data_IF_129313182307
#
_entry.id   IF_129313182307
#
_cell.length_a   1.000
_cell.length_b   1.000
_cell.length_c   1.000
_cell.angle_alpha   90.00
_cell.angle_beta   90.00
_cell.angle_gamma   90.00
#
_symmetry.space_group_name_H-M   'P 1'
#
loop_
_entity.id
_entity.type
_entity.pdbx_description
1 polymer ?
#
# COMPACT_ATOMS: atom_id res chain seq x y z
N UNK A 1 8.09 -6.78 -23.96
CA UNK A 1 8.81 -7.36 -23.13
C UNK A 1 10.22 -6.70 -22.53
N UNK A 2 11.16 -5.74 -22.92
CA UNK A 2 12.26 -5.28 -22.73
C UNK A 2 11.89 -4.32 -21.26
N UNK A 3 10.60 -3.62 -21.23
CA UNK A 3 9.92 -2.79 -20.03
C UNK A 3 9.98 -3.86 -18.59
N UNK A 4 9.13 -5.20 -18.69
CA UNK A 4 9.30 -6.32 -18.24
C UNK A 4 10.23 -7.06 -17.45
N UNK A 5 11.23 -6.87 -18.72
CA UNK A 5 12.44 -7.46 -17.50
C UNK A 5 13.11 -6.54 -16.78
N UNK A 6 13.57 -5.16 -17.74
CA UNK A 6 14.05 -3.85 -16.53
C UNK A 6 13.21 -4.13 -15.38
N UNK A 7 11.81 -3.60 -15.44
CA UNK A 7 11.17 -3.56 -14.22
C UNK A 7 10.69 -4.89 -13.73
N UNK A 8 11.28 -5.97 -13.99
CA UNK A 8 11.70 -7.58 -12.93
C UNK A 8 13.20 -7.41 -12.49
N UNK A 9 13.68 -7.06 -13.48
CA UNK A 9 15.54 -6.75 -12.39
C UNK A 9 15.18 -5.80 -11.36
N UNK A 10 14.25 -4.92 -11.62
CA UNK A 10 14.12 -3.63 -10.63
C UNK A 10 13.86 -3.97 -9.26
N UNK A 11 12.71 -4.79 -9.14
CA UNK A 11 11.77 -5.02 -8.31
C UNK A 11 11.77 -6.43 -7.49
N UNK A 12 12.62 -7.27 -8.57
CA UNK A 12 13.35 -8.34 -7.57
C UNK A 12 14.26 -7.99 -6.54
N UNK A 13 15.40 -6.89 -6.92
CA UNK A 13 16.48 -6.47 -6.51
C UNK A 13 16.12 -5.64 -5.39
N UNK A 14 15.53 -4.79 -5.25
CA UNK A 14 14.66 -4.32 -4.00
C UNK A 14 13.56 -4.84 -3.30
N UNK A 15 12.73 -5.73 -3.91
CA UNK A 15 12.28 -6.65 -2.74
C UNK A 15 12.83 -7.92 -2.34
N UNK A 16 13.94 -8.18 -2.91
CA UNK A 16 15.11 -9.00 -1.88
C UNK A 16 15.92 -8.26 -0.73
N UNK A 17 15.99 -6.69 -1.40
CA UNK A 17 17.31 -6.13 -0.36
C UNK A 17 15.92 -5.93 1.11
N UNK A 18 14.86 -5.23 0.53
CA UNK A 18 13.96 -5.03 1.63
C UNK A 18 13.68 -6.02 2.62
N UNK A 19 13.64 -7.34 2.06
CA UNK A 19 13.11 -8.83 2.50
C UNK A 19 14.26 -8.64 3.83
N UNK A 20 15.31 -9.05 3.03
CA UNK A 20 16.63 -8.79 4.01
C UNK A 20 16.96 -7.74 5.04
N UNK A 21 16.54 -6.37 4.43
CA UNK A 21 16.67 -5.70 5.89
C UNK A 21 15.42 -5.15 6.50
N UNK A 22 14.49 -5.61 6.57
CA UNK A 22 13.30 -6.27 7.61
C UNK A 22 13.52 -7.21 8.48
N UNK A 23 14.21 -8.66 7.39
CA UNK A 23 14.73 -9.40 8.78
C UNK A 23 15.96 -9.09 9.64
N UNK A 24 16.80 -8.22 8.98
CA UNK A 24 17.96 -7.99 9.79
C UNK A 24 18.02 -6.90 10.69
N UNK A 25 17.00 -5.74 10.67
CA UNK A 25 16.72 -4.41 10.93
C UNK A 25 15.31 -5.10 12.50
N UNK A 26 15.56 -5.77 13.15
CA UNK A 26 14.15 -5.98 14.06
C UNK A 26 13.83 -5.35 15.08
N UNK A 27 14.61 -3.91 15.46
CA UNK A 27 14.09 -2.81 16.02
C UNK A 27 14.53 -1.70 15.81
N UNK A 28 14.23 -0.40 16.14
CA UNK A 28 15.08 0.56 15.67
C UNK A 28 14.69 1.79 16.76
N UNK A 29 15.39 2.19 17.89
CA UNK A 29 15.59 2.26 19.09
C UNK A 29 14.45 1.75 19.93
N UNK A 30 13.21 2.12 20.64
CA UNK A 30 12.36 1.37 21.25
C UNK A 30 11.17 0.95 19.94
N UNK A 31 11.54 0.95 18.80
CA UNK A 31 10.47 0.31 18.46
C UNK A 31 10.79 -1.14 17.54
N UNK A 32 10.04 -2.09 17.75
CA UNK A 32 10.93 -3.42 17.47
C UNK A 32 9.41 -4.03 16.00
N UNK A 33 10.73 -4.83 15.27
CA UNK A 33 9.54 -5.06 13.88
C UNK A 33 9.17 -3.65 13.37
N UNK A 34 9.75 -3.04 12.90
CA UNK A 34 9.40 -1.70 12.44
C UNK A 34 9.02 -2.19 10.67
N UNK A 35 9.40 -2.87 10.11
CA UNK A 35 9.39 -3.20 8.52
C UNK A 35 8.86 -4.66 8.51
N UNK A 36 7.53 -4.80 8.55
CA UNK A 36 6.46 -5.78 7.87
C UNK A 36 6.70 -6.07 6.53
N UNK A 37 7.24 -6.80 6.02
CA UNK A 37 7.33 -7.31 4.61
C UNK A 37 6.42 -7.34 4.00
N UNK A 38 5.29 -8.01 4.21
CA UNK A 38 3.99 -8.04 2.95
C UNK A 38 3.39 -6.78 3.13
N UNK A 39 3.34 -6.47 4.10
CA UNK A 39 2.42 -4.81 4.39
C UNK A 39 2.67 -3.90 3.40
N UNK A 40 4.47 -3.89 3.26
CA UNK A 40 5.47 -2.73 2.34
C UNK A 40 4.61 -3.83 1.06
N UNK A 41 4.60 -5.10 0.71
CA UNK A 41 4.16 -5.45 -0.95
C UNK A 41 2.74 -5.27 -0.85
N UNK A 42 2.01 -4.84 -0.08
CA UNK A 42 1.01 -4.90 -0.10
C UNK A 42 0.76 -2.79 -0.80
N UNK A 43 1.22 -2.45 0.07
CA UNK A 43 1.32 -0.87 -0.75
C UNK A 43 2.53 -1.08 -1.99
N UNK A 44 3.05 -1.81 -2.35
CA UNK A 44 3.70 -1.63 -3.74
C UNK A 44 2.74 -2.41 -4.62
N UNK A 45 1.81 -3.25 -4.80
CA UNK A 45 0.98 -3.41 -5.14
C UNK A 45 -0.44 -2.43 -5.65
N UNK A 46 -0.38 -1.53 -4.73
CA UNK A 46 -1.58 -0.69 -4.88
C UNK A 46 -1.04 0.62 -5.69
N UNK A 47 0.74 0.82 -5.50
CA UNK A 47 1.14 1.77 -6.40
C UNK A 47 1.58 1.59 -7.56
N UNK A 48 1.11 0.62 -8.25
CA UNK A 48 1.31 -0.14 -9.59
C UNK A 48 -0.29 -0.17 -9.86
N UNK A 49 -0.97 -0.66 -9.21
CA UNK A 49 -2.55 -0.75 -9.37
C UNK A 49 -3.03 0.70 -9.69
N UNK A 50 -2.34 2.12 -8.89
CA UNK A 50 -2.58 3.12 -8.92
C UNK A 50 -2.22 3.94 -10.42
N UNK A 51 -1.33 3.07 -11.04
CA UNK A 51 -0.86 3.95 -12.17
C UNK A 51 0.52 4.35 -12.22
N UNK A 52 1.78 4.17 -11.44
CA UNK A 52 2.38 4.20 -10.85
C UNK A 52 2.78 5.46 -11.13
N UNK A 53 4.03 6.49 -10.86
CA UNK A 53 4.40 7.62 -11.15
C UNK A 53 4.35 8.38 -9.78
N UNK A 54 4.44 9.58 -9.65
CA UNK A 54 4.34 10.36 -8.64
C UNK A 54 2.55 10.65 -8.49
N UNK A 55 1.88 10.44 -9.39
CA UNK A 55 0.41 10.82 -9.20
C UNK A 55 0.00 9.08 -8.04
N UNK A 56 0.35 7.91 -9.20
CA UNK A 56 0.46 6.41 -8.07
C UNK A 56 0.83 6.35 -6.91
N UNK A 57 1.82 7.07 -6.51
CA UNK A 57 2.32 7.12 -4.98
C UNK A 57 1.97 8.24 -4.61
N UNK A 58 1.52 9.34 -4.62
CA UNK A 58 0.10 10.16 -3.77
C UNK A 58 -0.91 9.34 -3.68
N UNK A 59 -1.91 8.54 -4.75
CA UNK A 59 -2.75 7.73 -4.55
C UNK A 59 -3.01 6.72 -3.28
N UNK A 60 -1.40 5.83 -3.95
CA UNK A 60 -1.06 4.91 -2.93
C UNK A 60 -1.03 5.33 -1.56
N UNK A 61 -0.23 6.35 -0.98
CA UNK A 61 0.17 6.89 0.24
C UNK A 61 -1.57 7.44 1.02
N UNK A 62 -2.49 7.82 0.01
CA UNK A 62 -3.31 8.89 0.33
C UNK A 62 -4.54 7.79 0.86
N UNK A 63 -4.60 6.75 0.17
CA UNK A 63 -5.49 6.01 0.36
C UNK A 63 -5.13 4.48 1.24
N UNK A 64 -3.86 3.97 1.15
CA UNK A 64 -3.44 3.08 2.24
C UNK A 64 -3.41 3.73 3.23
N UNK A 65 -3.08 5.33 3.61
CA UNK A 65 -3.27 5.15 5.25
C UNK A 65 -3.83 5.87 5.85
N UNK A 66 -5.26 6.90 5.18
CA UNK A 66 -6.20 6.88 5.16
C UNK A 66 -7.06 5.23 5.71
N UNK A 67 -7.08 4.40 4.70
CA UNK A 67 -7.52 2.78 4.70
C UNK A 67 -6.98 2.46 6.24
N UNK A 68 -5.66 2.78 7.03
CA UNK A 68 -5.00 2.43 7.98
C UNK A 68 -5.81 3.34 8.83
N UNK A 69 -6.00 4.39 8.81
CA UNK A 69 -6.86 4.90 10.05
C UNK A 69 -8.15 4.62 10.11
N UNK A 70 -8.82 4.27 9.30
CA UNK A 70 -10.37 3.77 8.97
C UNK A 70 -10.50 2.22 9.98
N UNK A 71 -8.95 1.37 10.19
CA UNK A 71 -9.10 0.10 10.27
C UNK A 71 -8.88 0.21 12.14
N UNK A 72 -8.04 1.68 12.01
CA UNK A 72 -8.30 1.91 14.11
C UNK A 72 -9.17 2.29 14.35
N UNK A 73 -10.18 3.14 13.67
CA UNK A 73 -11.12 3.89 14.26
C UNK A 73 -12.04 2.62 14.16
N UNK A 74 -12.74 2.02 13.39
CA UNK A 74 -13.23 0.82 13.83
C UNK A 74 -12.49 -0.36 14.57
N UNK A 75 -11.97 -0.78 14.85
CA UNK A 75 -11.24 -1.26 15.59
C UNK A 75 -11.54 -0.48 17.55
N UNK A 76 -11.30 0.59 17.80
CA UNK A 76 -11.91 1.58 18.70
C UNK A 76 -12.87 1.69 18.62
N UNK A 77 -13.80 2.10 17.89
CA UNK A 77 -15.27 2.26 18.06
C UNK A 77 -15.72 0.79 18.48
N UNK A 78 -15.47 -0.02 18.52
CA UNK A 78 -15.89 -1.82 18.16
C UNK A 78 -15.44 -2.03 20.16
N UNK A 79 -14.12 -1.85 20.57
CA UNK A 79 -13.60 -1.99 21.71
C UNK A 79 -14.28 -0.62 22.81
N UNK A 80 -14.87 0.11 22.06
CA UNK A 80 -15.50 1.05 23.01
C UNK A 80 -16.87 0.68 23.81
N UNK A 81 -17.47 0.07 22.87
CA UNK A 81 -19.02 -0.38 22.65
C UNK A 81 -19.07 -2.15 23.71
N UNK A 82 -17.89 -2.53 23.28
CA UNK A 82 -17.51 -4.16 23.62
C UNK A 82 -16.46 -4.42 23.97
N UNK A 83 -16.17 -4.24 25.16
CA UNK A 83 -14.24 -4.42 25.68
C UNK A 83 -14.35 -5.64 25.36
N UNK A 84 -15.40 -6.78 25.34
CA UNK A 84 -14.80 -8.36 25.35
C UNK A 84 -14.72 -8.52 23.67
N UNK A 85 -15.17 -7.61 22.83
CA UNK A 85 -14.89 -8.23 21.39
C UNK A 85 -16.07 -8.47 20.96
N UNK A 86 -17.27 -8.00 20.38
CA UNK A 86 -18.45 -8.47 20.18
C UNK A 86 -18.22 -9.26 18.32
N UNK A 87 -18.13 -9.81 17.55
CA UNK A 87 -18.18 -10.07 16.10
C UNK A 87 -19.35 -9.35 15.80
N UNK A 88 -20.33 -9.19 16.32
CA UNK A 88 -21.58 -8.63 15.26
C UNK A 88 -21.59 -6.73 16.03
N UNK A 89 -20.57 -6.67 16.65
CA UNK A 89 -20.25 -4.80 16.99
C UNK A 89 -18.87 -4.47 15.86
N UNK A 90 -17.86 -5.55 16.10
CA UNK A 90 -17.24 -5.12 15.03
C UNK A 90 -17.58 -5.51 13.13
N UNK A 91 -18.68 -6.05 13.11
CA UNK A 91 -19.27 -6.53 11.76
C UNK A 91 -19.72 -4.98 11.25
N UNK A 92 -21.09 -4.63 12.21
CA UNK A 92 -21.29 -3.38 12.08
C UNK A 92 -20.38 -2.51 12.23
N UNK A 93 -19.42 -2.31 12.61
CA UNK A 93 -18.01 -0.97 13.00
C UNK A 93 -17.48 -0.88 10.97
N UNK A 94 -17.33 -1.99 10.95
CA UNK A 94 -16.31 -2.85 9.64
C UNK A 94 -17.71 -1.89 8.52
N UNK A 95 -19.26 -2.41 8.64
CA UNK A 95 -19.87 -1.73 7.43
C UNK A 95 -20.07 -0.07 7.06
N UNK A 96 -19.93 0.15 8.71
CA UNK A 96 -19.53 1.71 8.37
C UNK A 96 -18.47 2.11 8.12
N UNK A 97 -17.36 1.65 8.50
CA UNK A 97 -15.98 1.78 8.33
C UNK A 97 -16.05 1.63 6.68
N UNK A 98 -16.42 0.41 5.78
CA UNK A 98 -16.44 0.17 4.39
C UNK A 98 -17.04 1.77 3.60
N UNK A 99 -18.76 1.43 4.48
CA UNK A 99 -19.10 2.74 3.98
C UNK A 99 -18.94 4.21 3.34
N UNK A 100 -18.28 4.61 4.65
CA UNK A 100 -17.04 5.74 4.71
C UNK A 100 -15.76 6.09 3.82
N UNK A 101 -14.99 4.51 3.56
CA UNK A 101 -14.07 4.45 2.85
C UNK A 101 -14.37 5.08 1.08
N UNK A 102 -15.88 4.56 1.21
CA UNK A 102 -16.21 4.75 -0.64
C UNK A 102 -16.18 6.14 -0.54
N UNK A 103 -17.04 6.93 0.33
CA UNK A 103 -17.43 7.93 0.42
C UNK A 103 -16.30 8.54 0.45
N UNK A 104 -15.26 8.84 0.90
CA UNK A 104 -14.09 9.54 1.29
C UNK A 104 -13.54 9.78 -0.21
N UNK A 105 -13.69 8.77 -0.88
CA UNK A 105 -13.17 8.78 -2.49
C UNK A 105 -13.27 9.56 -3.51
N UNK A 106 -14.40 10.68 -2.64
CA UNK A 106 -14.85 12.13 -3.77
C UNK A 106 -13.47 12.91 -3.63
N UNK A 107 -12.66 12.63 -2.60
CA UNK A 107 -11.29 13.49 -2.23
C UNK A 107 -10.21 12.51 -3.30
N UNK A 108 -9.59 13.66 -3.86
CA UNK A 108 -8.62 13.31 -5.34
C UNK A 108 -7.59 12.23 -4.72
N UNK A 109 -6.87 12.34 -3.37
CA UNK A 109 -5.53 11.53 -2.90
C UNK A 109 -6.57 10.06 -2.05
N UNK A 110 -7.46 10.71 -2.38
CA UNK A 110 -8.40 8.66 -1.40
C UNK A 110 -9.28 8.20 -2.60
N UNK A 111 -8.80 8.63 -4.11
CA UNK A 111 -9.88 7.89 -4.70
C UNK A 111 -9.78 6.88 -5.30
N UNK A 112 -8.97 5.72 -4.84
CA UNK A 112 -8.39 4.78 -4.90
C UNK A 112 -9.18 4.02 -3.71
N UNK A 113 -10.25 3.87 -3.72
CA UNK A 113 -10.88 2.86 -3.41
C UNK A 113 -10.22 1.76 -2.64
N UNK A 114 -10.05 0.95 -3.52
CA UNK A 114 -9.04 -0.41 -3.32
C UNK A 114 -7.92 -0.07 -2.25
N UNK A 115 -6.75 0.90 -2.17
CA UNK A 115 -5.87 1.00 -1.26
C UNK A 115 -6.59 1.55 0.33
N UNK A 116 -7.62 1.72 0.18
CA UNK A 116 -8.37 2.38 1.12
C UNK A 116 -8.36 0.69 2.23
N UNK A 117 -8.93 -0.19 1.07
CA UNK A 117 -9.29 -1.00 1.90
C UNK A 117 -8.48 -2.30 2.20
N UNK A 118 -7.33 -1.74 1.31
CA UNK A 118 -5.61 -2.59 1.24
C UNK A 118 -4.73 -2.01 2.75
N UNK A 119 -5.38 -0.65 2.92
CA UNK A 119 -4.68 0.01 3.90
C UNK A 119 -5.46 -0.82 5.53
N UNK A 120 -6.84 -0.74 5.68
CA UNK A 120 -7.71 -1.45 6.35
C UNK A 120 -7.15 -2.99 7.06
N UNK A 121 -7.38 -3.69 5.49
CA UNK A 121 -6.60 -5.10 6.13
C UNK A 121 -5.39 -5.43 6.07
N UNK A 122 -4.10 -4.18 6.06
CA UNK A 122 -2.69 -4.08 6.59
C UNK A 122 -2.75 -3.88 8.30
N UNK A 123 -4.07 -2.96 8.51
CA UNK A 123 -3.70 -2.95 10.37
C UNK A 123 -4.26 -4.17 10.93
N UNK A 124 -5.87 -4.59 9.99
CA UNK A 124 -6.37 -5.47 10.80
C UNK A 124 -5.44 -7.09 11.16
N UNK A 125 -4.55 -7.73 9.67
CA UNK A 125 -3.73 -8.77 9.02
C UNK A 125 -2.37 -8.41 10.11
N UNK A 126 -1.90 -6.89 10.90
CA UNK A 126 -0.83 -7.23 11.08
C UNK A 126 -1.28 -6.54 13.21
N UNK A 127 -2.40 -7.76 13.25
CA UNK A 127 -2.55 -7.19 14.65
C UNK A 127 -3.48 -5.96 15.14
N UNK A 128 -3.61 -4.98 14.57
CA UNK A 128 -3.70 -3.88 14.88
C UNK A 128 -2.38 -2.68 15.46
N UNK A 129 -1.27 -3.43 14.89
CA UNK A 129 -0.17 -2.68 15.14
C UNK A 129 0.23 -1.25 14.28
N UNK A 130 -0.65 -0.08 14.63
CA UNK A 130 -0.88 0.67 13.84
C UNK A 130 0.60 1.14 13.24
N UNK A 131 1.41 1.45 14.12
CA UNK A 131 3.20 2.40 13.48
C UNK A 131 3.23 1.19 12.95
N UNK A 132 3.40 -0.35 13.25
CA UNK A 132 4.48 -0.85 12.07
C UNK A 132 3.71 -0.73 10.96
N UNK A 133 2.24 -1.06 11.06
CA UNK A 133 2.00 -0.81 9.64
C UNK A 133 1.95 0.34 8.98
N UNK A 134 1.70 1.50 9.77
CA UNK A 134 2.16 2.84 8.77
C UNK A 134 3.70 3.16 7.86
N UNK A 135 4.60 2.30 8.91
CA UNK A 135 5.73 2.52 8.30
C UNK A 135 5.74 1.32 7.32
N UNK A 136 5.29 0.82 7.69
CA UNK A 136 5.19 -0.37 6.07
C UNK A 136 4.53 0.30 4.91
N UNK A 137 3.37 0.57 5.45
CA UNK A 137 2.94 1.10 3.80
C UNK A 137 3.68 1.96 2.88
N UNK A 138 4.18 3.23 4.04
CA UNK A 138 5.40 4.45 3.82
C UNK A 138 6.42 4.00 3.02
N UNK A 139 7.02 2.97 3.68
CA UNK A 139 7.94 2.12 3.58
C UNK A 139 8.11 1.13 1.87
N UNK A 140 6.75 0.59 2.46
CA UNK A 140 6.66 -0.26 0.98
C UNK A 140 5.85 0.27 -0.58
N UNK A 141 5.49 1.49 -0.06
CA UNK A 141 4.88 2.91 -1.48
C UNK A 141 6.16 3.98 -1.81
N UNK A 142 7.18 3.81 -0.90
CA UNK A 142 8.28 4.52 -1.81
C UNK A 142 9.11 3.47 -2.26
N UNK A 143 9.55 2.21 -2.01
CA UNK A 143 10.66 1.51 -3.00
C UNK A 143 9.72 1.66 -3.83
N UNK A 144 8.31 1.05 -4.07
CA UNK A 144 7.48 1.03 -5.57
C UNK A 144 8.11 2.07 -6.32
N UNK A 145 8.03 3.35 -5.95
CA UNK A 145 8.33 4.12 -6.81
C UNK A 145 9.73 3.89 -7.31
N UNK A 146 10.49 3.74 -6.30
CA UNK A 146 12.20 3.65 -6.62
C UNK A 146 12.69 2.88 -7.29
N UNK A 147 11.70 1.78 -7.45
CA UNK A 147 12.03 0.33 -8.48
C UNK A 147 11.23 0.83 -10.29
N UNK A 148 10.16 1.75 -10.37
CA UNK A 148 9.65 2.18 -11.44
C UNK A 148 10.61 3.09 -11.96
N UNK A 149 11.49 3.68 -10.91
CA UNK A 149 12.37 4.85 -11.49
C UNK A 149 13.75 4.41 -11.72
N UNK A 150 14.13 3.18 -10.74
CA UNK A 150 15.47 2.31 -11.99
C UNK A 150 14.92 1.45 -12.67
N UNK A 151 13.60 1.00 -12.85
CA UNK A 151 13.08 0.47 -14.11
C UNK A 151 13.58 1.12 -15.25
N UNK A 152 12.78 2.32 -15.61
CA UNK A 152 12.97 2.83 -16.37
C UNK A 152 14.52 3.39 -16.91
N UNK A 153 15.64 3.15 -15.54
CA UNK A 153 16.69 3.85 -15.99
C UNK A 153 17.74 2.04 -16.26
N UNK A 154 17.31 1.27 -16.05
CA UNK A 154 17.56 -0.31 -16.60
C UNK A 154 16.93 -0.22 -18.32
N UNK A 155 16.13 -0.11 -18.51
CA UNK A 155 15.27 0.06 -19.50
C UNK A 155 16.13 0.70 -20.74
N UNK A 156 16.39 2.33 -20.24
CA UNK A 156 16.79 2.87 -21.09
C UNK A 156 18.33 2.33 -21.46
N UNK A 157 18.80 1.61 -20.42
CA UNK A 157 20.59 0.73 -20.85
C UNK A 157 20.24 -0.69 -21.51
N UNK A 158 19.04 -0.99 -21.20
CA UNK A 158 19.26 -1.94 -22.38
C UNK A 158 18.22 -1.42 -24.04
N UNK A 159 18.58 -0.38 -24.05
CA UNK A 159 18.26 0.27 -25.94
C UNK A 159 17.09 0.91 -26.09
N UNK A 160 16.28 0.96 -24.92
CA UNK A 160 15.30 1.62 -24.82
C UNK A 160 14.67 3.31 -25.51
N UNK A 161 14.45 3.32 -26.29
CA UNK A 161 13.77 4.82 -27.00
C UNK A 161 12.65 4.91 -25.95
N UNK A 162 12.63 6.12 -25.36
CA UNK A 162 12.01 6.33 -24.17
C UNK A 162 10.17 6.17 -24.53
N UNK A 163 9.68 5.26 -24.80
CA UNK A 163 8.33 5.09 -24.90
C UNK A 163 7.25 5.68 -23.32
N UNK A 164 6.92 6.95 -23.67
CA UNK A 164 5.94 7.09 -22.62
C UNK A 164 4.88 6.24 -22.01
N UNK A 165 4.49 6.34 -20.82
CA UNK A 165 3.98 5.40 -19.74
C UNK A 165 2.88 5.10 -20.64
N UNK A 166 2.38 3.61 -20.26
CA UNK A 166 1.12 3.03 -20.51
C UNK A 166 0.27 4.21 -20.19
N UNK A 167 -0.76 4.40 -21.27
CA UNK A 167 -1.99 5.04 -21.23
C UNK A 167 -3.03 3.97 -20.61
N UNK A 168 -3.46 4.30 -18.98
CA UNK A 168 -4.72 3.73 -18.42
C UNK A 168 -5.56 4.24 -19.26
N UNK A 169 -6.60 3.12 -19.66
CA UNK A 169 -8.02 3.39 -19.84
C UNK A 169 -8.17 2.21 -21.65
N UNK A 170 -8.45 1.04 -20.93
CA UNK A 170 -9.49 0.34 -21.76
C UNK A 170 -10.28 0.09 -21.23
N UNK A 171 -11.16 0.96 -21.76
CA UNK A 171 -13.33 1.11 -20.91
C UNK A 171 -13.51 -0.58 -21.80
N UNK A 172 -14.10 -1.10 -20.74
CA UNK A 172 -14.89 -2.26 -20.80
C UNK A 172 -16.12 -1.72 -20.50
N UNK A 173 -16.49 -1.32 -22.13
CA UNK A 173 -18.19 -1.68 -22.49
C UNK A 173 -18.55 -3.02 -23.04
N UNK A 174 -19.59 -3.32 -21.92
CA UNK A 174 -20.30 -4.02 -22.37
C UNK A 174 -21.37 -3.72 -21.52
#
# INVERSE_FOLDING_TARGET
MRRLVALGISIGVLAGLFTWVAGSITAIGSFTAPLVVWVGFAAWAVFYAAGGRTAGLVSTLGSTLSGLVWGWLILRATLGISAAGSPAVLGLMVAIGAFAMCVQAGVKPLAFIPGAFVGAACFFGNAGLFWATAVSLVGGALLAYVSEVLGDVVERALGGTSAAAPAAGEKATA
#
